data_IF_552859065635
#
_entry.id   IF_552859065635
#
_cell.length_a   1.000
_cell.length_b   1.000
_cell.length_c   1.000
_cell.angle_alpha   90.00
_cell.angle_beta   90.00
_cell.angle_gamma   90.00
#
_symmetry.space_group_name_H-M   'P 1'
#
loop_
_entity.id
_entity.type
_entity.pdbx_description
1 polymer ?
#
# COMPACT_ATOMS: atom_id res chain seq x y z
N UNK A 1 -28.94 -8.84 9.84
CA UNK A 1 -30.48 -7.84 9.66
C UNK A 1 -30.70 -7.16 11.13
N UNK A 2 -30.32 -7.36 12.02
CA UNK A 2 -31.32 -6.79 13.23
C UNK A 2 -30.60 -5.88 14.37
N UNK A 3 -28.78 -5.38 13.16
CA UNK A 3 -27.96 -4.45 13.77
C UNK A 3 -28.58 -2.88 13.46
N UNK A 4 -28.64 -2.81 11.97
CA UNK A 4 -29.27 -1.76 11.55
C UNK A 4 -30.76 -1.42 11.74
N UNK A 5 -31.67 -2.22 12.37
CA UNK A 5 -33.07 -1.96 12.60
C UNK A 5 -33.13 -1.34 14.09
N UNK A 6 -32.16 -1.87 14.73
CA UNK A 6 -32.37 -1.21 16.06
C UNK A 6 -31.22 -0.18 16.32
N UNK A 7 -30.54 -0.03 15.23
CA UNK A 7 -30.15 1.47 15.28
C UNK A 7 -30.83 2.81 15.09
N UNK A 8 -31.55 2.37 13.41
CA UNK A 8 -32.84 2.83 12.60
C UNK A 8 -34.10 3.38 13.99
N UNK A 9 -34.47 2.10 14.75
CA UNK A 9 -35.34 2.67 15.99
C UNK A 9 -34.55 3.58 17.02
N UNK A 10 -33.70 3.22 17.22
CA UNK A 10 -32.88 4.52 18.51
C UNK A 10 -32.95 5.87 18.05
N UNK A 11 -32.83 5.83 16.94
CA UNK A 11 -32.64 7.64 15.81
C UNK A 11 -34.34 7.60 15.54
N UNK A 12 -35.18 6.82 15.57
CA UNK A 12 -36.56 7.43 15.51
C UNK A 12 -36.92 7.91 17.12
N UNK A 13 -36.67 6.58 17.67
CA UNK A 13 -36.97 6.98 19.49
C UNK A 13 -36.71 8.22 19.89
N UNK A 14 -35.43 9.18 19.77
CA UNK A 14 -34.16 10.21 19.80
C UNK A 14 -34.72 11.41 19.30
N UNK A 15 -35.42 11.02 18.06
CA UNK A 15 -36.43 12.19 17.23
C UNK A 15 -37.46 12.60 18.35
N UNK A 16 -38.44 11.10 18.02
CA UNK A 16 -39.80 11.44 18.63
C UNK A 16 -39.20 12.29 20.07
N UNK A 17 -38.74 12.09 20.76
CA UNK A 17 -38.60 13.23 22.41
C UNK A 17 -38.15 14.15 22.17
N UNK A 18 -37.19 14.02 21.73
CA UNK A 18 -37.19 16.11 21.51
C UNK A 18 -36.79 16.13 20.04
N UNK A 19 -37.97 16.81 19.27
CA UNK A 19 -37.11 16.88 17.76
C UNK A 19 -36.07 18.34 17.85
N UNK A 20 -35.78 19.19 19.09
CA UNK A 20 -35.29 20.34 19.14
C UNK A 20 -33.76 19.93 19.76
N UNK A 21 -33.71 18.97 20.38
CA UNK A 21 -32.52 18.84 21.19
C UNK A 21 -32.09 17.15 21.06
N UNK A 22 -32.76 16.43 20.09
CA UNK A 22 -31.86 15.15 19.99
C UNK A 22 -30.12 15.14 19.57
N UNK A 23 -29.65 14.26 19.90
CA UNK A 23 -28.29 13.56 20.00
C UNK A 23 -28.29 12.30 18.52
N UNK A 24 -27.38 12.55 17.58
CA UNK A 24 -27.18 11.13 17.07
C UNK A 24 -25.60 10.73 17.30
N UNK A 25 -24.94 11.55 17.81
CA UNK A 25 -23.59 10.98 17.38
C UNK A 25 -23.54 9.86 18.99
N UNK A 26 -23.88 9.80 19.95
CA UNK A 26 -24.17 9.20 20.97
C UNK A 26 -25.07 8.10 20.54
N UNK A 27 -25.58 7.73 20.17
CA UNK A 27 -26.14 6.42 19.84
C UNK A 27 -25.17 6.16 18.48
N UNK A 28 -24.39 6.44 17.59
CA UNK A 28 -23.57 5.96 16.48
C UNK A 28 -22.81 5.50 17.12
N UNK A 29 -22.09 6.44 18.34
CA UNK A 29 -20.57 5.83 19.38
C UNK A 29 -21.16 4.23 19.82
N UNK A 30 -22.48 4.09 20.40
CA UNK A 30 -22.90 3.00 20.88
C UNK A 30 -22.73 1.73 19.51
N UNK A 31 -23.41 2.29 19.08
CA UNK A 31 -23.38 1.25 17.87
C UNK A 31 -21.91 0.47 17.09
N UNK A 32 -20.98 1.53 16.96
CA UNK A 32 -19.58 1.37 16.07
C UNK A 32 -18.92 -0.04 16.37
N UNK A 33 -18.60 -0.49 17.78
CA UNK A 33 -18.64 -1.90 17.51
C UNK A 33 -19.37 -2.87 17.14
N UNK A 34 -20.32 -2.75 17.00
CA UNK A 34 -21.03 -3.97 16.11
C UNK A 34 -21.26 -3.46 14.77
N UNK A 35 -21.09 -2.42 14.10
CA UNK A 35 -20.82 -1.70 12.95
C UNK A 35 -19.47 -2.28 12.04
N UNK A 36 -18.44 -2.40 13.27
CA UNK A 36 -17.23 -2.72 13.02
C UNK A 36 -17.28 -4.56 12.39
N UNK A 37 -17.79 -4.93 13.54
CA UNK A 37 -17.95 -6.41 13.31
C UNK A 37 -18.52 -6.74 11.84
N UNK A 38 -19.26 -6.04 11.22
CA UNK A 38 -19.89 -6.69 9.93
C UNK A 38 -19.37 -5.97 8.68
N UNK A 39 -18.96 -5.02 8.62
CA UNK A 39 -18.27 -4.18 8.29
C UNK A 39 -17.03 -3.97 7.18
N UNK A 40 -16.07 -4.36 8.71
CA UNK A 40 -14.87 -5.08 8.59
C UNK A 40 -14.86 -6.02 7.40
N UNK A 41 -15.10 -7.25 8.58
CA UNK A 41 -15.36 -8.42 7.19
C UNK A 41 -16.18 -8.22 5.92
N UNK A 42 -17.07 -7.62 5.73
CA UNK A 42 -17.93 -7.30 4.20
C UNK A 42 -17.18 -6.56 3.59
N UNK A 43 -16.18 -5.61 3.37
CA UNK A 43 -15.64 -4.62 3.01
C UNK A 43 -14.83 -5.41 2.73
N UNK A 44 -13.65 -6.28 3.31
CA UNK A 44 -12.69 -6.83 3.01
C UNK A 44 -12.63 -8.00 2.10
N UNK A 45 -14.11 -8.49 1.72
CA UNK A 45 -14.05 -9.47 1.00
C UNK A 45 -15.17 -8.99 -0.33
N UNK A 46 -15.25 -7.40 -0.39
CA UNK A 46 -15.98 -6.96 -1.71
C UNK A 46 -15.55 -7.72 -2.74
N UNK A 47 -14.26 -7.15 -3.24
CA UNK A 47 -13.80 -8.04 -4.20
C UNK A 47 -13.90 -9.23 -4.84
N UNK A 48 -14.09 -10.43 -4.02
CA UNK A 48 -14.18 -12.00 -3.51
C UNK A 48 -15.88 -11.24 -4.20
N UNK A 49 -16.59 -10.91 -3.64
CA UNK A 49 -17.83 -10.61 -3.63
C UNK A 49 -17.88 -10.63 -5.19
N UNK A 50 -17.56 -9.74 -5.51
CA UNK A 50 -17.73 -8.90 -7.59
C UNK A 50 -16.96 -10.05 -8.07
N UNK A 51 -16.25 -10.55 -8.11
CA UNK A 51 -15.44 -11.30 -8.99
C UNK A 51 -16.08 -12.68 -8.53
N UNK A 52 -16.59 -13.38 -7.47
CA UNK A 52 -17.80 -14.42 -7.61
C UNK A 52 -19.10 -14.06 -8.73
N UNK A 53 -19.71 -12.88 -8.09
CA UNK A 53 -20.69 -12.51 -9.07
C UNK A 53 -20.74 -12.60 -10.49
N UNK A 54 -19.62 -11.71 -11.26
CA UNK A 54 -19.07 -12.29 -12.61
C UNK A 54 -18.64 -13.52 -13.31
N UNK A 55 -18.44 -14.15 -12.40
CA UNK A 55 -17.97 -15.41 -13.01
C UNK A 55 -19.09 -16.20 -12.46
N UNK A 56 -20.48 -16.09 -12.03
CA UNK A 56 -21.41 -16.62 -12.16
C UNK A 56 -22.45 -16.38 -13.06
N UNK A 57 -22.36 -15.02 -13.74
CA UNK A 57 -23.04 -14.27 -14.71
C UNK A 57 -22.39 -14.60 -15.28
N UNK A 58 -21.33 -14.93 -16.27
CA UNK A 58 -20.38 -15.64 -17.09
C UNK A 58 -20.86 -17.32 -17.59
N UNK A 59 -20.91 -18.27 -16.34
CA UNK A 59 -20.50 -19.23 -16.20
C UNK A 59 -21.61 -19.89 -16.44
N UNK A 60 -22.59 -19.34 -15.27
CA UNK A 60 -23.93 -20.32 -14.79
C UNK A 60 -24.99 -19.46 -15.11
N UNK A 61 -25.84 -20.22 -16.32
CA UNK A 61 -27.20 -19.82 -17.22
C UNK A 61 -28.41 -19.87 -16.21
N UNK A 62 -28.58 -20.31 -15.04
CA UNK A 62 -29.41 -20.72 -14.40
C UNK A 62 -29.50 -19.62 -13.17
N UNK A 63 -28.27 -18.92 -12.93
CA UNK A 63 -27.91 -17.91 -12.06
C UNK A 63 -28.32 -16.70 -12.52
N UNK A 64 -27.60 -16.22 -13.78
CA UNK A 64 -28.08 -15.03 -15.04
C UNK A 64 -29.98 -14.91 -15.15
N UNK A 65 -30.05 -15.89 -15.37
CA UNK A 65 -31.70 -16.09 -15.35
C UNK A 65 -32.40 -15.69 -14.07
N UNK A 66 -32.05 -15.98 -12.92
CA UNK A 66 -32.91 -15.61 -12.11
C UNK A 66 -32.55 -14.23 -11.48
N UNK A 67 -31.01 -13.62 -11.57
CA UNK A 67 -30.68 -12.06 -11.03
C UNK A 67 -31.52 -11.46 -12.26
N UNK A 68 -31.59 -11.87 -13.55
CA UNK A 68 -32.01 -10.63 -14.33
C UNK A 68 -33.41 -10.73 -14.13
N UNK A 69 -34.41 -11.51 -13.38
CA UNK A 69 -35.61 -11.93 -13.47
C UNK A 69 -36.06 -10.76 -12.03
N UNK A 70 -35.30 -11.28 -10.66
CA UNK A 70 -35.39 -9.78 -10.06
C UNK A 70 -34.60 -8.71 -10.23
N UNK A 71 -34.03 -8.84 -11.18
CA UNK A 71 -33.94 -7.18 -11.36
C UNK A 71 -34.89 -6.13 -12.38
N UNK A 72 -35.84 -6.78 -13.32
CA UNK A 72 -36.45 -6.48 -13.51
C UNK A 72 -37.79 -6.33 -12.82
N UNK A 73 -37.96 -6.57 -11.35
CA UNK A 73 -39.21 -6.34 -10.32
C UNK A 73 -39.14 -4.64 -10.44
N UNK A 74 -39.89 -3.94 -10.44
CA UNK A 74 -40.91 -2.70 -9.87
C UNK A 74 -39.35 -2.46 -8.64
N UNK A 75 -39.26 -2.74 -7.50
CA UNK A 75 -38.75 -2.31 -6.13
C UNK A 75 -36.99 -2.24 -6.27
N UNK A 76 -36.86 -2.94 -7.18
CA UNK A 76 -35.46 -2.85 -7.59
C UNK A 76 -34.77 -1.29 -8.77
N UNK A 77 -35.68 -0.52 -9.26
CA UNK A 77 -35.61 0.25 -9.65
C UNK A 77 -34.69 0.76 -11.02
N UNK A 78 -34.75 -0.88 -11.65
CA UNK A 78 -34.11 -0.59 -13.05
C UNK A 78 -32.22 -0.98 -12.26
N UNK A 79 -31.72 -0.86 -11.07
CA UNK A 79 -30.69 -1.24 -10.57
C UNK A 79 -29.92 -2.68 -10.94
N UNK A 80 -29.05 -2.70 -11.20
CA UNK A 80 -28.19 -3.69 -11.25
C UNK A 80 -28.20 -4.86 -9.77
N UNK A 81 -27.97 -6.27 -9.29
CA UNK A 81 -27.36 -6.69 -7.74
C UNK A 81 -26.31 -6.13 -7.51
N UNK A 82 -25.43 -6.20 -8.47
CA UNK A 82 -24.03 -5.41 -8.00
C UNK A 82 -24.33 -3.67 -7.37
N UNK A 83 -24.90 -2.97 -8.21
CA UNK A 83 -25.38 -1.71 -7.22
C UNK A 83 -25.84 -1.78 -5.92
N UNK A 84 -26.90 -2.76 -5.46
CA UNK A 84 -26.88 -3.58 -3.98
C UNK A 84 -25.95 -3.67 -2.96
N UNK A 85 -25.05 -4.46 -3.49
CA UNK A 85 -23.74 -5.25 -3.36
C UNK A 85 -22.48 -4.10 -2.52
N UNK A 86 -22.70 -3.26 -3.32
CA UNK A 86 -21.85 -1.76 -3.06
C UNK A 86 -22.36 -1.05 -1.88
N UNK A 87 -23.83 -0.77 -1.93
CA UNK A 87 -24.36 -0.12 -0.43
C UNK A 87 -23.63 0.12 0.90
N UNK A 88 -23.20 -1.09 1.41
CA UNK A 88 -22.74 -1.31 2.82
C UNK A 88 -21.42 -0.19 2.79
N UNK A 89 -19.98 -0.22 1.66
CA UNK A 89 -18.84 0.63 1.61
C UNK A 89 -19.73 2.63 1.78
N UNK A 90 -21.15 2.62 0.76
CA UNK A 90 -21.40 4.16 0.42
C UNK A 90 -22.10 4.17 1.64
N UNK A 91 -22.74 3.35 2.72
CA UNK A 91 -23.59 3.95 3.67
C UNK A 91 -22.39 4.18 5.14
N UNK A 92 -21.31 3.67 5.71
CA UNK A 92 -20.45 4.16 6.33
C UNK A 92 -19.77 5.13 5.73
N UNK A 93 -18.93 5.48 4.54
CA UNK A 93 -18.56 6.67 4.10
C UNK A 93 -19.64 7.38 3.85
N UNK A 94 -21.00 7.77 3.79
CA UNK A 94 -21.89 9.24 4.06
C UNK A 94 -22.58 8.95 5.57
N UNK A 95 -21.89 8.04 6.42
CA UNK A 95 -22.26 8.12 7.68
C UNK A 95 -21.07 9.26 8.26
N UNK A 96 -19.98 8.64 7.98
CA UNK A 96 -18.71 9.84 8.06
C UNK A 96 -18.93 11.08 7.67
N UNK A 97 -19.20 11.23 6.65
CA UNK A 97 -19.19 12.65 6.01
C UNK A 97 -20.67 13.34 6.92
N UNK A 98 -21.57 12.88 7.10
CA UNK A 98 -22.95 13.72 7.91
C UNK A 98 -22.10 13.96 9.36
N UNK A 99 -21.68 13.08 9.78
CA UNK A 99 -20.97 13.13 11.43
C UNK A 99 -20.11 14.53 10.85
N UNK A 100 -19.36 14.64 10.21
CA UNK A 100 -17.78 15.59 9.91
C UNK A 100 -18.85 16.76 9.62
N UNK A 101 -19.99 16.86 9.00
CA UNK A 101 -21.10 17.80 8.67
C UNK A 101 -21.75 18.61 9.92
N UNK A 102 -22.07 17.91 10.80
CA UNK A 102 -22.21 17.82 12.67
C UNK A 102 -21.07 18.52 13.30
N UNK A 103 -20.12 17.86 13.35
CA UNK A 103 -18.94 19.10 13.89
C UNK A 103 -18.58 20.66 13.59
N UNK A 104 -18.75 20.42 11.99
CA UNK A 104 -18.47 21.93 11.73
C UNK A 104 -19.40 23.21 12.04
N UNK A 105 -20.92 22.76 12.62
CA UNK A 105 -21.50 23.68 12.59
C UNK A 105 -21.97 23.50 14.73
N UNK A 106 -21.63 22.04 15.30
CA UNK A 106 -21.67 22.09 16.68
C UNK A 106 -21.24 23.51 17.08
N UNK A 107 -21.64 23.68 18.89
CA UNK A 107 -20.95 24.87 19.12
C UNK A 107 -19.51 24.40 19.58
N UNK A 108 -18.19 25.44 19.63
CA UNK A 108 -16.91 24.45 20.15
C UNK A 108 -17.30 24.44 22.20
N UNK A 109 -16.32 23.46 22.43
CA UNK A 109 -16.18 23.30 23.75
C UNK A 109 -17.53 23.15 24.45
N UNK A 110 -18.26 22.01 24.13
CA UNK A 110 -19.02 21.59 24.11
C UNK A 110 -19.68 20.16 24.32
N UNK A 111 -20.33 19.33 25.11
CA UNK A 111 -20.48 17.85 25.16
C UNK A 111 -20.73 17.19 23.76
N UNK A 112 -21.71 17.87 22.89
CA UNK A 112 -22.28 17.65 21.27
C UNK A 112 -20.35 17.12 20.97
N UNK A 113 -19.89 18.63 20.72
CA UNK A 113 -18.54 18.85 19.83
C UNK A 113 -18.08 17.42 20.32
N UNK A 114 -17.80 17.21 21.72
CA UNK A 114 -16.74 15.83 22.07
C UNK A 114 -17.29 14.68 21.50
N UNK A 115 -18.59 14.64 21.55
CA UNK A 115 -19.22 13.45 21.18
C UNK A 115 -18.86 13.35 19.43
N UNK A 116 -19.85 14.31 18.71
CA UNK A 116 -19.38 14.58 17.47
C UNK A 116 -17.91 14.09 17.21
N UNK A 117 -17.05 15.03 17.64
CA UNK A 117 -15.66 14.30 17.12
C UNK A 117 -15.50 12.76 17.50
N UNK A 118 -15.77 12.15 18.80
CA UNK A 118 -15.49 10.91 18.93
C UNK A 118 -16.70 10.49 18.08
N UNK A 119 -17.42 10.16 17.61
CA UNK A 119 -18.36 9.45 16.60
C UNK A 119 -17.51 9.55 15.34
N UNK A 120 -16.77 11.33 14.87
CA UNK A 120 -16.30 11.11 13.70
C UNK A 120 -15.08 9.88 13.56
N UNK A 121 -14.23 9.72 14.86
CA UNK A 121 -12.89 9.19 14.73
C UNK A 121 -13.21 7.80 14.76
N UNK A 122 -14.18 7.08 15.19
CA UNK A 122 -14.96 5.85 15.37
C UNK A 122 -14.64 5.44 14.28
N UNK A 123 -15.75 6.02 13.03
CA UNK A 123 -16.35 6.20 12.38
C UNK A 123 -14.79 5.60 11.18
N UNK A 124 -14.03 6.84 11.41
CA UNK A 124 -12.89 6.72 10.19
C UNK A 124 -11.87 5.56 10.66
N UNK A 125 -11.91 5.08 12.30
CA UNK A 125 -11.21 4.40 12.54
C UNK A 125 -11.57 2.65 11.93
N UNK A 126 -13.01 2.44 11.61
CA UNK A 126 -13.69 1.18 10.73
C UNK A 126 -13.45 1.66 9.47
N UNK A 127 -13.50 2.35 8.82
CA UNK A 127 -12.71 2.67 7.19
C UNK A 127 -11.36 2.77 7.06
N UNK A 128 -10.44 2.67 7.91
CA UNK A 128 -9.33 2.82 8.13
C UNK A 128 -8.58 0.96 8.30
N UNK A 129 -9.50 0.18 9.10
CA UNK A 129 -9.37 -0.79 9.73
C UNK A 129 -9.74 -1.72 8.08
N UNK A 130 -10.78 -1.44 7.82
CA UNK A 130 -10.97 -1.69 6.21
C UNK A 130 -10.46 -1.82 5.48
N UNK A 131 -9.86 -0.82 5.15
CA UNK A 131 -8.81 -0.75 3.82
C UNK A 131 -7.47 -1.73 4.53
N UNK A 132 -7.18 -1.23 5.73
CA UNK A 132 -5.75 -2.45 6.35
C UNK A 132 -5.95 -4.00 5.91
N UNK A 133 -7.05 -4.65 6.56
CA UNK A 133 -7.91 -5.90 5.74
C UNK A 133 -7.56 -5.99 4.99
N UNK A 134 -8.01 -5.30 3.84
CA UNK A 134 -8.00 -5.34 2.17
C UNK A 134 -7.00 -5.29 1.60
N UNK A 135 -5.83 -4.33 2.35
CA UNK A 135 -4.23 -4.50 1.96
C UNK A 135 -4.03 -6.19 2.08
N UNK A 136 -4.16 -6.61 3.59
CA UNK A 136 -3.38 -7.30 3.93
C UNK A 136 -3.89 -8.43 3.57
N UNK A 137 -5.33 -8.88 3.14
CA UNK A 137 -5.66 -9.66 2.12
C UNK A 137 -5.04 -10.33 0.88
N UNK A 138 -5.27 -8.77 0.28
CA UNK A 138 -4.25 -9.02 -1.03
C UNK A 138 -2.75 -9.91 -0.78
N UNK A 139 -2.12 -8.92 -0.17
CA UNK A 139 -0.67 -9.57 0.40
C UNK A 139 -1.02 -10.95 0.96
N UNK A 140 -1.67 -11.29 1.47
CA UNK A 140 -1.69 -12.84 1.68
C UNK A 140 -1.73 -14.11 0.51
N UNK A 141 -3.08 -13.12 -0.54
CA UNK A 141 -2.92 -13.98 -1.62
C UNK A 141 -2.14 -13.81 -2.86
N UNK A 142 -1.47 -12.33 -2.72
CA UNK A 142 0.16 -13.09 -3.43
C UNK A 142 1.07 -14.18 -2.54
N UNK A 143 1.08 -13.75 -1.68
CA UNK A 143 2.40 -14.86 -0.91
C UNK A 143 1.59 -16.13 -1.43
N UNK A 144 0.62 -16.99 -1.58
CA UNK A 144 -0.57 -17.79 -1.93
C UNK A 144 0.17 -18.07 -3.05
N UNK A 145 0.11 -17.34 -3.95
CA UNK A 145 0.39 -17.13 -5.20
C UNK A 145 1.54 -17.44 -5.59
N UNK A 146 2.94 -16.87 -5.14
CA UNK A 146 4.30 -16.91 -5.04
C UNK A 146 4.53 -18.19 -4.46
N UNK A 147 3.67 -19.06 -3.72
CA UNK A 147 4.23 -20.28 -2.31
C UNK A 147 4.03 -21.50 -3.61
N UNK A 148 2.95 -20.92 -4.64
CA UNK A 148 2.57 -22.34 -5.55
C UNK A 148 3.49 -22.26 -6.30
N UNK A 149 4.28 -21.73 -6.76
CA UNK A 149 5.41 -21.32 -7.78
C UNK A 149 6.97 -21.29 -7.39
N UNK A 150 6.82 -21.19 -6.11
CA UNK A 150 7.92 -22.04 -5.93
C UNK A 150 8.68 -22.83 -5.12
N UNK A 151 9.46 -23.44 -5.72
CA UNK A 151 10.32 -24.97 -4.75
C UNK A 151 11.50 -24.18 -4.29
N UNK A 152 11.84 -24.87 -2.95
CA UNK A 152 13.12 -24.77 -2.32
C UNK A 152 14.09 -26.38 -2.68
N UNK A 153 15.39 -25.76 -3.72
CA UNK A 153 16.44 -26.73 -3.15
C UNK A 153 17.23 -26.66 -2.18
N UNK A 154 17.58 -25.06 -1.76
CA UNK A 154 18.15 -25.11 -0.07
C UNK A 154 17.36 -25.66 0.87
N UNK A 155 17.43 -24.95 2.13
CA UNK A 155 16.25 -25.20 3.50
C UNK A 155 15.19 -24.63 2.71
N UNK A 156 13.96 -25.42 3.19
CA UNK A 156 12.51 -24.78 3.33
C UNK A 156 12.31 -23.59 4.11
N UNK A 157 11.58 -22.80 3.52
CA UNK A 157 10.52 -21.46 4.56
C UNK A 157 9.37 -21.45 4.32
N UNK A 158 8.40 -21.67 5.01
CA UNK A 158 7.04 -21.03 5.30
C UNK A 158 6.97 -20.10 4.49
N UNK A 159 6.62 -19.47 3.41
CA UNK A 159 6.28 -18.10 2.73
C UNK A 159 5.11 -17.29 3.29
N UNK A 160 4.23 -17.79 3.78
CA UNK A 160 2.75 -17.38 3.90
C UNK A 160 2.76 -16.84 5.44
N UNK A 161 2.71 -15.89 5.95
CA UNK A 161 2.93 -15.40 6.96
C UNK A 161 1.79 -13.78 7.25
N UNK A 162 1.52 -13.59 8.23
CA UNK A 162 0.49 -12.47 8.41
C UNK A 162 1.36 -11.28 8.33
N UNK A 163 2.46 -11.04 8.69
CA UNK A 163 3.73 -9.94 9.06
C UNK A 163 4.46 -9.45 8.02
N UNK A 164 4.65 -10.68 6.96
CA UNK A 164 5.01 -11.00 5.45
C UNK A 164 4.58 -9.84 4.61
N UNK A 165 5.53 -8.99 4.29
CA UNK A 165 4.94 -8.29 2.39
C UNK A 165 6.42 -8.07 1.84
N UNK A 166 5.95 -8.43 0.36
CA UNK A 166 6.92 -8.19 -0.64
C UNK A 166 7.44 -6.22 -0.27
N UNK A 167 8.58 -6.30 -0.42
CA UNK A 167 9.43 -5.14 -0.30
C UNK A 167 10.07 -4.79 -1.79
N UNK A 168 10.06 -5.79 -2.94
CA UNK A 168 10.44 -5.53 -4.24
C UNK A 168 10.75 -7.13 -4.55
N UNK A 169 10.62 -7.15 -6.01
CA UNK A 169 10.79 -8.25 -6.62
C UNK A 169 11.50 -7.56 -8.07
N UNK A 170 12.44 -9.16 -8.53
CA UNK A 170 12.66 -8.62 -10.00
C UNK A 170 14.19 -9.50 -10.44
N UNK A 171 14.93 -9.60 -11.78
CA UNK A 171 15.61 -10.44 -12.31
C UNK A 171 17.03 -9.06 -11.78
N UNK A 172 17.89 -10.32 -11.45
CA UNK A 172 19.44 -9.53 -11.41
C UNK A 172 20.42 -10.85 -12.36
N UNK A 173 21.68 -10.47 -12.52
CA UNK A 173 22.46 -11.42 -13.28
C UNK A 173 23.52 -11.03 -11.90
N UNK A 174 23.77 -12.58 -11.72
CA UNK A 174 25.08 -13.09 -10.52
C UNK A 174 26.11 -13.35 -11.56
N UNK A 175 27.54 -12.90 -11.33
CA UNK A 175 28.76 -12.81 -11.85
C UNK A 175 29.51 -13.87 -10.65
N UNK A 176 29.87 -14.74 -11.74
CA UNK A 176 30.52 -15.77 -10.89
C UNK A 176 31.54 -16.15 -12.04
N UNK A 177 32.55 -16.49 -10.24
CA UNK A 177 34.11 -16.11 -10.97
C UNK A 177 34.92 -15.55 -11.98
N UNK A 178 36.16 -14.66 -11.44
CA UNK A 178 36.73 -13.34 -11.87
C UNK A 178 38.05 -14.32 -12.64
N UNK A 179 37.90 -15.49 -12.47
CA UNK A 179 39.40 -16.15 -13.16
C UNK A 179 39.55 -15.07 -14.29
N UNK A 180 41.12 -15.05 -14.22
CA UNK A 180 41.93 -13.94 -15.76
C UNK A 180 41.67 -15.15 -17.03
N UNK A 181 40.89 -15.89 -17.21
CA UNK A 181 41.45 -17.32 -18.51
C UNK A 181 39.90 -17.44 -18.74
N UNK A 182 39.16 -17.55 -17.86
CA UNK A 182 38.11 -18.64 -18.62
C UNK A 182 36.46 -17.40 -18.62
N UNK A 183 35.80 -17.68 -19.76
CA UNK A 183 34.19 -16.48 -20.08
C UNK A 183 34.25 -16.34 -18.77
N UNK A 184 33.63 -15.15 -18.05
CA UNK A 184 32.83 -14.52 -16.55
C UNK A 184 31.52 -15.90 -16.83
N UNK A 185 31.07 -16.74 -15.88
CA UNK A 185 30.26 -17.22 -16.22
C UNK A 185 29.33 -16.45 -15.31
N UNK A 186 27.65 -15.69 -16.02
CA UNK A 186 26.78 -15.47 -15.44
C UNK A 186 25.69 -16.47 -15.66
N UNK A 187 25.21 -15.72 -14.40
CA UNK A 187 23.94 -16.49 -14.11
C UNK A 187 22.74 -15.99 -13.68
N UNK A 188 21.53 -16.08 -14.34
CA UNK A 188 20.19 -15.27 -14.38
C UNK A 188 19.94 -15.56 -13.09
N UNK A 189 19.49 -15.07 -12.34
CA UNK A 189 18.88 -15.08 -10.89
C UNK A 189 17.70 -13.86 -10.87
N UNK A 190 16.73 -14.35 -10.15
CA UNK A 190 16.04 -13.73 -9.81
C UNK A 190 15.18 -13.55 -8.15
N UNK A 191 15.08 -12.18 -7.48
CA UNK A 191 14.95 -11.97 -6.20
C UNK A 191 13.36 -11.67 -5.76
N UNK A 192 13.03 -12.24 -5.00
CA UNK A 192 12.22 -11.37 -3.69
C UNK A 192 12.37 -11.06 -2.64
N UNK A 193 12.51 -10.28 -2.09
CA UNK A 193 12.98 -9.45 -1.11
C UNK A 193 10.93 -8.44 -0.27
N UNK A 194 11.10 -9.52 0.45
CA UNK A 194 10.19 -9.30 1.84
C UNK A 194 10.89 -8.48 2.48
N UNK A 195 9.84 -7.59 3.71
CA UNK A 195 10.20 -6.92 4.82
C UNK A 195 11.44 -7.79 5.73
N UNK A 196 11.45 -8.83 5.61
CA UNK A 196 11.79 -10.18 7.02
C UNK A 196 12.72 -10.76 6.18
N UNK A 197 12.38 -11.42 4.79
CA UNK A 197 13.55 -12.35 4.50
C UNK A 197 14.05 -11.73 2.59
N UNK A 198 15.06 -12.29 2.11
CA UNK A 198 15.45 -12.38 0.69
C UNK A 198 15.35 -13.87 0.56
N UNK A 199 14.41 -13.76 -0.69
CA UNK A 199 14.84 -15.07 -1.49
C UNK A 199 15.97 -15.42 -2.48
N UNK A 200 16.72 -15.89 -3.50
CA UNK A 200 17.56 -15.68 -4.58
C UNK A 200 17.60 -17.29 -5.25
N UNK A 201 16.82 -16.94 -6.23
CA UNK A 201 16.27 -17.74 -6.80
C UNK A 201 16.47 -17.86 -8.39
N UNK A 202 16.59 -19.47 -8.86
CA UNK A 202 16.47 -19.42 -10.10
C UNK A 202 15.09 -19.74 -11.16
N UNK A 203 14.70 -18.48 -12.21
CA UNK A 203 13.85 -18.85 -13.19
C UNK A 203 13.34 -20.13 -13.63
N UNK A 204 12.57 -20.76 -13.66
CA UNK A 204 12.01 -21.74 -14.66
C UNK A 204 10.80 -21.07 -15.49
N UNK A 205 10.36 -22.26 -16.38
CA UNK A 205 9.68 -22.40 -17.74
C UNK A 205 8.57 -22.00 -16.93
N UNK A 206 7.12 -21.14 -17.37
CA UNK A 206 5.80 -21.18 -17.28
C UNK A 206 6.22 -20.71 -15.63
N UNK A 207 6.80 -19.39 -15.31
CA UNK A 207 6.98 -18.38 -14.24
C UNK A 207 7.11 -19.03 -12.93
N UNK A 208 8.01 -20.82 -12.53
CA UNK A 208 8.17 -20.77 -11.70
C UNK A 208 9.41 -20.25 -10.95
N UNK A 209 9.50 -20.73 -9.80
CA UNK A 209 10.85 -20.34 -9.34
C UNK A 209 11.62 -21.66 -8.61
N UNK A 210 13.05 -21.68 -8.33
CA UNK A 210 13.74 -22.56 -7.36
C UNK A 210 14.71 -21.70 -6.48
N UNK A 211 14.37 -21.69 -5.15
CA UNK A 211 15.08 -20.96 -4.45
C UNK A 211 16.31 -21.40 -4.19
N UNK A 212 17.45 -21.13 -4.52
CA UNK A 212 18.78 -21.41 -4.12
C UNK A 212 19.09 -20.95 -3.21
N UNK A 213 18.84 -20.25 -2.51
CA UNK A 213 19.38 -19.24 -1.53
C UNK A 213 18.20 -18.89 -0.61
N UNK A 214 18.42 -18.72 0.26
CA UNK A 214 17.79 -17.56 1.47
C UNK A 214 18.40 -16.82 2.59
N UNK A 215 17.96 -15.65 3.33
CA UNK A 215 18.44 -14.90 4.17
C UNK A 215 17.73 -14.02 5.17
N UNK A 216 17.50 -13.72 6.37
CA UNK A 216 16.65 -12.74 6.89
C UNK A 216 17.57 -11.41 6.87
N UNK A 217 16.02 -10.72 6.56
CA UNK A 217 17.07 -9.72 5.93
C UNK A 217 18.39 -8.62 6.91
N UNK A 218 18.07 -8.45 8.28
CA UNK A 218 18.72 -8.24 9.60
C UNK A 218 20.02 -8.84 8.98
N UNK A 219 20.39 -10.17 8.32
CA UNK A 219 21.32 -10.45 8.36
C UNK A 219 22.20 -10.10 6.71
N UNK A 220 21.73 -9.49 5.78
CA UNK A 220 21.84 -9.21 4.91
C UNK A 220 22.70 -7.40 4.98
N UNK A 221 23.74 -7.60 4.08
CA UNK A 221 24.45 -6.15 3.89
C UNK A 221 24.64 -5.63 2.31
N UNK A 222 24.64 -4.81 1.90
CA UNK A 222 24.45 -4.41 0.62
C UNK A 222 25.39 -3.02 0.46
N UNK A 223 26.17 -3.56 -0.57
CA UNK A 223 27.62 -2.33 -1.47
C UNK A 223 27.29 -1.92 -2.79
N UNK A 224 27.02 -0.37 -2.41
CA UNK A 224 27.42 -0.21 -3.54
C UNK A 224 28.67 0.11 -4.61
N UNK A 225 29.39 -1.05 -5.57
CA UNK A 225 30.06 -0.80 -6.35
C UNK A 225 30.55 0.33 -6.93
N UNK A 226 31.09 1.32 -6.31
CA UNK A 226 31.35 2.60 -7.69
C UNK A 226 32.65 2.18 -8.24
N UNK A 227 33.09 1.65 -9.77
CA UNK A 227 34.04 1.32 -10.37
C UNK A 227 35.06 1.65 -9.47
N UNK A 228 35.94 1.08 -9.80
CA UNK A 228 37.41 0.76 -11.04
C UNK A 228 38.17 -0.43 -9.93
N UNK A 229 37.99 -2.09 -10.52
CA UNK A 229 39.29 -2.48 -10.70
C UNK A 229 38.73 -3.79 -11.45
N UNK A 230 38.57 -3.97 -12.76
CA UNK A 230 38.51 -4.79 -13.48
C UNK A 230 37.29 -5.27 -14.37
N UNK A 231 36.46 -5.04 -15.28
CA UNK A 231 35.91 -5.23 -16.31
C UNK A 231 34.67 -3.57 -17.06
N UNK A 232 34.32 -3.88 -17.73
CA UNK A 232 33.05 -2.85 -18.41
C UNK A 232 31.93 -2.99 -18.13
N UNK A 233 31.89 -3.91 -16.98
CA UNK A 233 30.45 -3.58 -16.69
C UNK A 233 29.35 -3.11 -16.05
N UNK A 234 28.25 -2.44 -16.48
CA UNK A 234 27.52 -1.19 -15.96
C UNK A 234 26.76 -1.83 -14.39
N UNK A 235 26.14 -1.55 -13.45
CA UNK A 235 25.38 -1.35 -12.34
C UNK A 235 25.60 -2.70 -11.40
N UNK A 236 26.46 -2.65 -10.94
CA UNK A 236 27.02 -3.67 -10.07
C UNK A 236 26.55 -3.94 -8.61
N UNK A 237 26.34 -4.36 -7.75
CA UNK A 237 26.51 -4.05 -6.11
C UNK A 237 26.50 -5.30 -6.23
N UNK A 238 27.07 -4.94 -4.99
CA UNK A 238 27.61 -6.59 -3.93
C UNK A 238 26.63 -6.80 -2.75
N UNK A 239 25.98 -8.08 -2.66
CA UNK A 239 25.11 -8.62 -1.69
C UNK A 239 26.18 -9.42 -0.78
N UNK A 240 26.06 -8.93 0.82
CA UNK A 240 26.29 -9.90 1.58
C UNK A 240 25.09 -11.12 1.92
N UNK A 241 25.63 -12.00 1.84
CA UNK A 241 24.50 -12.92 2.90
C UNK A 241 25.52 -13.57 4.44
N UNK A 242 24.92 -14.30 4.80
CA UNK A 242 25.86 -15.32 6.04
C UNK A 242 26.66 -16.07 5.41
N UNK A 243 26.70 -16.49 4.83
CA UNK A 243 27.39 -17.12 4.22
C UNK A 243 28.42 -17.34 2.85
N UNK A 244 28.12 -16.17 1.99
CA UNK A 244 28.81 -15.52 0.79
C UNK A 244 28.52 -14.48 0.31
N UNK A 245 29.24 -13.89 -0.53
CA UNK A 245 28.91 -12.45 -0.92
C UNK A 245 28.59 -12.97 -2.52
N UNK A 246 27.23 -12.42 -3.37
CA UNK A 246 26.93 -12.61 -4.89
C UNK A 246 27.34 -10.67 -5.23
N UNK A 247 27.96 -11.25 -6.48
CA UNK A 247 28.17 -9.72 -7.21
C UNK A 247 27.47 -9.79 -8.27
N UNK A 248 26.50 -8.83 -7.73
CA UNK A 248 25.00 -8.92 -8.90
C UNK A 248 25.17 -7.49 -9.96
N UNK A 249 24.30 -7.97 -11.09
CA UNK A 249 24.24 -7.11 -12.16
C UNK A 249 23.07 -6.50 -12.28
N UNK A 250 22.11 -5.43 -12.75
CA UNK A 250 21.09 -5.01 -13.24
C UNK A 250 21.33 -4.60 -14.65
N UNK A 251 20.00 -4.39 -15.38
CA UNK A 251 19.85 -3.73 -16.59
C UNK A 251 19.57 -2.39 -16.63
N UNK A 252 18.96 -1.78 -15.55
CA UNK A 252 19.71 -0.60 -15.14
C UNK A 252 20.07 0.12 -14.05
N UNK A 253 20.55 1.22 -14.16
CA UNK A 253 20.84 2.40 -13.09
C UNK A 253 19.90 2.41 -11.75
N UNK A 254 18.52 2.75 -12.50
CA UNK A 254 17.25 2.60 -11.88
C UNK A 254 17.20 1.42 -10.59
N UNK A 255 17.15 0.22 -11.76
CA UNK A 255 16.89 -1.26 -10.54
C UNK A 255 18.10 -1.78 -9.91
N UNK A 256 19.57 -1.14 -9.90
CA UNK A 256 20.57 -0.91 -9.10
C UNK A 256 20.54 -0.56 -7.79
N UNK A 257 20.19 1.09 -7.70
CA UNK A 257 19.57 2.15 -6.63
C UNK A 257 18.59 1.08 -5.79
N UNK A 258 17.39 0.92 -6.63
CA UNK A 258 16.60 0.63 -6.02
C UNK A 258 16.77 -0.95 -5.38
N UNK A 259 17.30 -1.49 -5.90
CA UNK A 259 17.40 -2.88 -4.88
C UNK A 259 18.47 -2.40 -3.61
N UNK A 260 19.93 -1.34 -3.73
CA UNK A 260 20.61 -0.58 -2.86
C UNK A 260 19.61 -0.06 -1.59
N UNK A 261 18.66 0.76 -2.51
CA UNK A 261 17.81 1.19 -1.34
C UNK A 261 16.95 0.31 -0.21
N UNK A 262 16.34 -0.56 -1.33
CA UNK A 262 15.15 -1.53 -0.57
C UNK A 262 16.14 -2.67 0.58
N UNK A 263 17.40 -2.93 0.25
CA UNK A 263 18.27 -3.90 0.88
C UNK A 263 18.64 -3.23 2.21
N UNK A 264 18.98 -1.66 1.93
CA UNK A 264 19.46 -0.61 3.01
C UNK A 264 18.46 -0.23 4.11
N UNK A 265 17.81 -1.19 4.40
CA UNK A 265 16.27 -0.96 5.20
C UNK A 265 16.48 -1.34 6.74
N UNK A 266 16.28 -0.46 7.31
CA UNK A 266 15.34 0.49 7.84
C UNK A 266 16.40 1.57 7.18
N UNK A 267 15.34 3.07 6.77
CA UNK A 267 15.61 4.32 6.90
C UNK A 267 16.00 5.02 7.88
N UNK A 268 17.07 5.72 8.08
CA UNK A 268 17.01 6.64 9.02
C UNK A 268 15.68 7.48 9.30
N UNK A 269 15.47 8.43 10.32
CA UNK A 269 14.69 9.03 10.37
C UNK A 269 14.47 10.77 9.95
N UNK A 270 13.62 11.17 9.03
CA UNK A 270 14.05 12.25 8.27
C UNK A 270 13.87 13.41 9.65
N UNK A 271 14.96 14.49 9.80
CA UNK A 271 14.53 15.72 10.87
C UNK A 271 13.98 16.60 9.60
N UNK A 272 12.55 17.03 9.90
CA UNK A 272 12.80 18.36 8.71
C UNK A 272 12.82 19.29 8.97
N UNK A 273 13.45 19.78 9.68
CA UNK A 273 14.03 21.06 10.95
C UNK A 273 15.78 20.75 9.63
N UNK A 274 16.09 20.05 10.07
CA UNK A 274 17.39 19.82 9.26
C UNK A 274 17.74 19.87 7.23
N UNK A 275 16.57 19.47 6.85
CA UNK A 275 16.22 18.97 5.20
C UNK A 275 16.28 20.26 4.44
N UNK A 276 16.58 21.67 5.06
CA UNK A 276 16.32 22.66 3.95
C UNK A 276 16.89 22.71 2.75
N UNK A 277 18.27 22.23 2.75
CA UNK A 277 18.75 22.21 1.22
C UNK A 277 18.53 21.05 0.50
N UNK A 278 17.88 19.98 0.79
CA UNK A 278 17.54 18.73 0.22
C UNK A 278 16.49 19.43 -0.76
N UNK A 279 16.89 19.02 -2.00
CA UNK A 279 15.92 19.41 -3.50
C UNK A 279 14.10 18.94 -3.22
N UNK A 280 13.46 19.80 -3.28
CA UNK A 280 12.13 19.19 -3.53
C UNK A 280 11.53 19.24 -4.84
N UNK A 281 10.69 18.00 -5.12
CA UNK A 281 10.18 17.72 -6.64
C UNK A 281 8.53 17.63 -6.28
N UNK A 282 7.82 18.71 -7.41
CA UNK A 282 6.27 18.31 -7.62
C UNK A 282 5.86 17.54 -8.40
N UNK A 283 4.62 16.64 -7.98
CA UNK A 283 4.13 15.57 -8.80
C UNK A 283 3.46 16.59 -10.19
N UNK A 284 3.79 16.63 -11.18
CA UNK A 284 2.93 17.40 -12.41
C UNK A 284 1.97 16.47 -12.95
N UNK A 285 1.93 14.98 -12.99
CA UNK A 285 1.54 13.71 -13.32
C UNK A 285 1.22 13.12 -12.77
N UNK A 286 -0.09 12.18 -11.97
CA UNK A 286 -0.87 11.37 -11.66
C UNK A 286 0.33 10.20 -11.82
N UNK A 287 0.91 9.41 -10.68
CA UNK A 287 1.70 7.81 -10.93
C UNK A 287 0.95 6.79 -9.70
N UNK A 288 0.58 5.72 -10.31
CA UNK A 288 0.33 4.36 -10.16
C UNK A 288 1.50 3.60 -9.69
N UNK A 289 1.68 3.43 -8.03
CA UNK A 289 2.80 2.40 -8.28
C UNK A 289 2.63 0.95 -9.03
N UNK A 290 3.76 0.27 -9.46
CA UNK A 290 3.70 -0.65 -9.80
C UNK A 290 4.35 -2.22 -8.95
N UNK A 291 5.02 -1.65 -8.50
CA UNK A 291 6.00 -2.65 -7.44
C UNK A 291 6.00 -2.14 -6.50
N UNK A 292 6.25 -2.71 -5.43
CA UNK A 292 5.91 -2.27 -3.83
C UNK A 292 7.07 -1.08 -3.38
N UNK A 293 8.21 -1.32 -3.66
CA UNK A 293 9.12 -0.14 -3.64
C UNK A 293 8.73 1.34 -4.52
N UNK A 294 8.02 1.36 -4.91
CA UNK A 294 7.44 2.45 -5.96
C UNK A 294 6.30 2.84 -4.81
N UNK A 295 6.44 4.17 -5.04
CA UNK A 295 5.25 5.33 -4.64
C UNK A 295 4.53 6.12 -5.66
N UNK A 296 2.79 5.67 -5.12
CA UNK A 296 1.74 6.50 -5.86
C UNK A 296 1.90 7.80 -5.67
N UNK A 297 1.99 8.62 -6.25
CA UNK A 297 1.24 9.93 -6.07
C UNK A 297 0.26 10.85 -7.07
N UNK A 298 -0.73 12.04 -6.27
CA UNK A 298 -1.34 12.52 -6.83
C UNK A 298 -0.71 13.73 -7.24
N UNK A 299 -1.53 14.51 -8.27
CA UNK A 299 -1.43 15.92 -8.95
C UNK A 299 -1.31 16.57 -7.32
N UNK A 300 0.26 17.72 -8.19
CA UNK A 300 0.48 18.45 -6.66
C UNK A 300 0.97 17.96 -5.63
N UNK A 301 1.51 16.50 -5.06
CA UNK A 301 1.94 16.19 -4.07
C UNK A 301 3.71 16.56 -4.11
N UNK A 302 4.59 16.86 -3.18
CA UNK A 302 5.48 17.50 -3.06
C UNK A 302 6.48 16.14 -2.08
N UNK A 303 7.50 15.67 -3.03
CA UNK A 303 8.53 14.79 -2.86
C UNK A 303 9.89 15.25 -2.20
N UNK A 304 10.53 15.05 -0.91
CA UNK A 304 11.69 15.56 -0.69
C UNK A 304 12.35 14.40 -1.11
N UNK A 305 13.74 15.08 -2.50
CA UNK A 305 14.21 14.18 -3.03
C UNK A 305 15.54 13.48 -2.24
N UNK A 306 15.81 12.38 -2.08
CA UNK A 306 16.49 11.49 -1.32
C UNK A 306 18.10 11.39 -2.63
N UNK A 307 17.79 10.72 -3.98
CA UNK A 307 18.90 10.52 -4.54
C UNK A 307 17.89 10.38 -6.54
N UNK A 308 18.80 10.28 -7.17
CA UNK A 308 18.09 10.10 -8.02
C UNK A 308 18.99 8.67 -9.42
N UNK A 309 18.43 8.35 -10.11
CA UNK A 309 19.40 7.73 -11.08
C UNK A 309 19.31 8.48 -12.33
N UNK A 310 20.20 7.87 -13.06
CA UNK A 310 20.75 8.61 -15.04
C UNK A 310 19.58 8.14 -15.32
N UNK A 311 18.83 7.35 -15.34
CA UNK A 311 17.69 7.03 -15.96
C UNK A 311 16.44 7.30 -16.31
N UNK A 312 16.43 8.04 -15.14
CA UNK A 312 14.82 8.90 -14.86
C UNK A 312 14.40 8.68 -13.88
N UNK A 313 14.55 8.16 -12.69
CA UNK A 313 13.69 7.69 -11.37
C UNK A 313 14.76 8.71 -10.15
N UNK A 314 13.88 8.52 -9.57
CA UNK A 314 13.80 9.31 -8.55
C UNK A 314 13.88 8.47 -6.98
N UNK A 315 14.39 9.07 -6.35
CA UNK A 315 13.90 8.34 -4.25
C UNK A 315 13.38 9.51 -4.05
N UNK A 316 12.61 9.26 -3.30
CA UNK A 316 12.11 10.68 -2.64
C UNK A 316 11.02 9.64 -0.81
N UNK A 317 10.54 11.00 -0.16
CA UNK A 317 9.73 10.89 0.56
C UNK A 317 8.48 11.73 0.19
N UNK A 318 7.56 11.56 0.36
CA UNK A 318 6.46 12.53 0.44
C UNK A 318 6.03 13.27 1.68
N UNK A 319 6.01 14.67 1.24
CA UNK A 319 5.83 15.41 2.47
C UNK A 319 4.38 15.03 3.44
N UNK A 320 3.13 15.02 2.58
CA UNK A 320 2.15 14.81 2.93
C UNK A 320 1.88 13.31 4.35
N UNK A 321 2.70 12.22 4.06
CA UNK A 321 2.01 11.21 4.84
C UNK A 321 3.97 10.87 5.35
N UNK A 322 4.78 10.90 4.64
CA UNK A 322 6.41 10.27 4.94
C UNK A 322 6.42 8.87 4.62
N UNK A 323 5.54 8.45 3.49
CA UNK A 323 5.76 7.23 2.62
C UNK A 323 7.09 7.62 2.03
N UNK A 324 8.00 6.92 2.00
CA UNK A 324 9.43 6.49 0.88
C UNK A 324 9.23 5.79 0.06
N UNK A 325 9.51 6.05 -1.13
CA UNK A 325 9.98 5.23 -2.47
C UNK A 325 10.23 5.54 -3.85
N UNK A 326 9.91 4.99 -5.06
CA UNK A 326 10.42 5.56 -6.29
C UNK A 326 9.74 5.83 -7.05
N UNK A 327 9.75 7.20 -8.23
CA UNK A 327 9.02 7.82 -9.46
C UNK A 327 9.81 8.13 -10.43
N UNK A 328 9.17 8.23 -11.17
CA UNK A 328 9.94 8.41 -12.97
C UNK A 328 9.52 9.87 -12.89
N UNK A 329 10.96 10.37 -13.19
CA UNK A 329 11.60 11.55 -13.13
C UNK A 329 10.50 12.56 -14.23
N UNK A 330 9.73 11.84 -14.77
CA UNK A 330 8.94 12.29 -15.86
C UNK A 330 7.45 12.88 -15.57
N UNK A 331 6.93 12.54 -14.06
CA UNK A 331 6.15 12.71 -13.35
C UNK A 331 6.11 13.65 -12.33
N UNK A 332 7.38 14.09 -12.39
CA UNK A 332 8.06 15.26 -11.37
C UNK A 332 8.34 16.57 -11.77
N UNK A 333 8.57 17.64 -11.58
CA UNK A 333 9.11 19.11 -11.36
C UNK A 333 9.54 19.68 -10.79
N UNK A 334 10.94 19.83 -10.29
CA UNK A 334 11.73 20.38 -9.63
C UNK A 334 11.09 21.95 -9.10
N UNK A 335 11.18 22.33 -7.63
CA UNK A 335 10.58 22.95 -6.96
C UNK A 335 11.57 23.98 -6.61
N UNK A 336 12.06 24.88 -7.32
CA UNK A 336 12.97 25.83 -7.71
C UNK A 336 13.20 26.95 -6.60
N UNK A 337 11.48 27.71 -6.34
CA UNK A 337 11.72 28.40 -5.52
C UNK A 337 11.63 28.09 -3.87
N UNK A 338 13.01 29.11 -3.52
CA UNK A 338 13.36 28.52 -2.10
C UNK A 338 11.94 28.54 -0.57
N UNK A 339 11.67 29.90 -1.12
CA UNK A 339 10.18 29.86 -0.05
C UNK A 339 9.18 28.97 -0.25
N UNK A 340 8.88 28.42 -1.17
CA UNK A 340 7.99 27.29 -1.53
C UNK A 340 8.71 26.13 -0.93
N UNK A 341 9.91 25.74 -0.73
CA UNK A 341 10.75 24.84 -0.37
C UNK A 341 10.39 24.86 1.35
N UNK A 342 10.46 26.48 1.50
CA UNK A 342 10.62 26.74 3.41
C UNK A 342 9.03 25.93 3.42
N UNK A 343 8.39 26.79 2.77
CA UNK A 343 7.03 26.52 3.36
C UNK A 343 6.09 25.44 3.47
N UNK A 344 6.73 24.37 2.32
CA UNK A 344 6.15 22.91 2.41
C UNK A 344 6.60 22.11 3.42
N UNK A 345 7.87 22.85 4.14
CA UNK A 345 8.19 21.95 5.34
C UNK A 345 7.72 22.59 6.34
N UNK A 346 7.27 23.44 6.40
CA UNK A 346 6.46 23.99 7.61
C UNK A 346 5.34 23.51 7.84
N UNK A 347 4.63 23.18 6.67
CA UNK A 347 3.39 22.49 6.58
C UNK A 347 3.40 21.51 7.14
N UNK A 348 4.29 20.75 6.93
CA UNK A 348 4.69 19.30 7.17
C UNK A 348 5.18 19.36 8.60
N UNK A 349 5.61 20.02 9.24
CA UNK A 349 5.81 19.88 10.36
C UNK A 349 4.47 20.14 11.29
N UNK A 350 3.26 21.17 10.79
CA UNK A 350 2.18 21.44 11.57
C UNK A 350 1.60 20.17 11.40
N UNK A 351 1.24 19.77 10.28
CA UNK A 351 0.49 18.41 10.11
C UNK A 351 0.69 17.16 11.28
N UNK A 352 2.31 17.41 11.25
CA UNK A 352 2.86 16.28 11.84
C UNK A 352 2.29 16.63 13.79
N UNK A 353 2.56 17.71 14.33
CA UNK A 353 2.34 18.25 15.43
C UNK A 353 1.05 17.83 15.63
N UNK A 354 -0.27 17.77 14.73
CA UNK A 354 -1.45 18.07 14.86
C UNK A 354 -2.10 16.45 14.72
N UNK A 355 -1.17 15.54 14.64
CA UNK A 355 -1.37 14.27 14.36
C UNK A 355 -0.88 13.45 15.71
N UNK A 356 0.25 13.89 16.63
CA UNK A 356 -0.01 13.52 17.98
C UNK A 356 -1.24 14.07 18.90
#
# INVERSE_FOLDING_TARGET
MLIFTKFLSQLEEAVEKDIMRFTVCDIIIKHCPRFRNVYVPYLTNQSYQDKTYQRLMDESHEFRRVVEKLERNPVCQRLPLRSFLILPFQRITRLKLLVQNIVKITAPKTNDEAQAIKAMKLLEKMIQDSNESISQMKNIESLVTLNAKVDFECRTLPLISQSRRLVREGPVTELRDFSLKDREEERNAYMHLFNDYLLVSLRKEGGRFTVIDHAPVSELRVENCRFKLHSLQKNLFRLHMPQKALLLRTDTQANKLRWISALSRPYPEIDFSAVQDIPQMQCIKAFVAQQPDELSLEKAEVLLVHQQSSDGWVEGTRLSDRQRGWVPESHLETIVSDKARKRNLLDTMKIATAAM
#
